data_IF_879995612963
#
_entry.id   IF_879995612963
#
_cell.length_a   1.000
_cell.length_b   1.000
_cell.length_c   1.000
_cell.angle_alpha   90.00
_cell.angle_beta   90.00
_cell.angle_gamma   90.00
#
_symmetry.space_group_name_H-M   'P 1'
#
loop_
_entity.id
_entity.type
_entity.pdbx_description
1 polymer ?
#
# COMPACT_ATOMS: atom_id res chain seq x y z
N UNK A 1 -9.60 -3.44 18.42
CA UNK A 1 -10.74 -4.09 16.89
C UNK A 1 -12.03 -3.90 17.13
N UNK A 2 -11.85 -2.39 16.39
CA UNK A 2 -13.29 -1.59 16.57
C UNK A 2 -14.06 -1.79 14.98
N UNK A 3 -14.60 -2.94 14.82
CA UNK A 3 -15.04 -3.09 13.68
C UNK A 3 -16.47 -2.02 13.71
N UNK A 4 -16.30 -0.89 12.63
CA UNK A 4 -17.18 -0.09 12.21
C UNK A 4 -18.63 -0.42 11.64
N UNK A 5 -19.96 -0.33 12.51
CA UNK A 5 -20.94 -0.73 12.34
C UNK A 5 -21.71 -0.34 10.51
N UNK A 6 -20.64 0.06 9.95
CA UNK A 6 -21.09 0.47 8.41
C UNK A 6 -21.07 -0.83 7.43
N UNK A 7 -20.28 -1.96 8.07
CA UNK A 7 -20.40 -3.00 7.00
C UNK A 7 -21.11 -4.25 7.49
N UNK A 8 -22.14 -4.01 8.66
CA UNK A 8 -23.26 -4.68 9.31
C UNK A 8 -24.42 -4.77 7.77
N UNK A 9 -24.78 -3.63 7.43
CA UNK A 9 -25.87 -3.97 6.13
C UNK A 9 -25.06 -4.87 5.13
N UNK A 10 -24.00 -4.51 4.65
CA UNK A 10 -23.51 -5.96 3.41
C UNK A 10 -23.18 -6.81 4.13
N UNK A 11 -23.11 -7.59 5.31
CA UNK A 11 -23.18 -8.48 5.70
C UNK A 11 -24.74 -9.02 5.12
N UNK A 12 -25.60 -8.03 6.15
CA UNK A 12 -26.96 -8.68 6.16
C UNK A 12 -27.88 -8.82 4.76
N UNK A 13 -27.81 -7.61 3.97
CA UNK A 13 -28.25 -7.99 2.41
C UNK A 13 -27.77 -9.10 1.95
N UNK A 14 -26.19 -9.40 2.08
CA UNK A 14 -25.72 -11.02 1.61
C UNK A 14 -26.50 -11.93 1.85
N UNK A 15 -27.10 -12.20 3.59
CA UNK A 15 -27.68 -13.51 4.23
C UNK A 15 -29.31 -13.59 3.33
N UNK A 16 -29.58 -12.21 3.52
CA UNK A 16 -30.81 -12.17 2.44
C UNK A 16 -30.95 -12.75 0.95
N UNK A 17 -30.10 -12.27 0.82
CA UNK A 17 -29.76 -12.58 -0.99
C UNK A 17 -29.57 -13.95 -0.79
N UNK A 18 -28.94 -15.00 0.32
CA UNK A 18 -28.92 -16.61 -0.40
C UNK A 18 -30.56 -17.00 0.17
N UNK A 19 -30.92 -16.68 0.89
CA UNK A 19 -32.08 -16.77 1.51
C UNK A 19 -33.48 -16.71 1.19
N UNK A 20 -33.63 -15.80 0.10
CA UNK A 20 -34.95 -15.49 -0.15
C UNK A 20 -34.86 -15.87 -1.85
N UNK A 21 -35.71 -17.04 -2.21
CA UNK A 21 -36.28 -17.24 -3.59
C UNK A 21 -36.35 -15.88 -4.33
N UNK A 22 -36.11 -15.80 -5.70
CA UNK A 22 -36.11 -14.68 -6.75
C UNK A 22 -37.40 -14.37 -7.30
N UNK A 23 -38.06 -13.48 -6.15
CA UNK A 23 -39.77 -12.93 -6.26
C UNK A 23 -39.33 -11.63 -7.11
N UNK A 24 -40.18 -11.37 -8.49
CA UNK A 24 -40.25 -10.25 -8.84
C UNK A 24 -40.46 -8.60 -7.96
N UNK A 25 -40.70 -8.73 -6.72
CA UNK A 25 -40.83 -7.77 -5.67
C UNK A 25 -39.79 -7.21 -4.91
N UNK A 26 -38.60 -8.52 -4.64
CA UNK A 26 -37.07 -8.90 -4.71
C UNK A 26 -36.49 -7.69 -5.42
N UNK A 27 -36.45 -8.19 -6.64
CA UNK A 27 -35.88 -7.51 -7.55
C UNK A 27 -35.90 -5.91 -7.39
N UNK A 28 -37.26 -5.45 -7.55
CA UNK A 28 -37.43 -3.93 -7.14
C UNK A 28 -36.58 -3.56 -5.86
N UNK A 29 -37.23 -4.10 -4.94
CA UNK A 29 -36.37 -3.38 -3.73
C UNK A 29 -35.06 -3.30 -3.77
N UNK A 30 -34.29 -4.05 -4.41
CA UNK A 30 -32.73 -4.47 -4.39
C UNK A 30 -32.43 -3.15 -5.34
N UNK A 31 -33.00 -3.15 -6.37
CA UNK A 31 -32.91 -2.13 -7.44
C UNK A 31 -32.60 -0.64 -6.94
N UNK A 32 -33.72 -0.20 -5.81
CA UNK A 32 -34.14 0.82 -5.67
C UNK A 32 -32.71 1.27 -4.59
N UNK A 33 -32.40 0.23 -3.40
CA UNK A 33 -31.11 0.28 -2.98
C UNK A 33 -29.71 0.63 -3.62
N UNK A 34 -29.89 -0.59 -4.68
CA UNK A 34 -28.47 -0.05 -5.32
C UNK A 34 -28.47 0.95 -6.27
N UNK A 35 -29.78 1.50 -6.64
CA UNK A 35 -29.58 3.04 -7.13
C UNK A 35 -28.87 4.10 -6.53
N UNK A 36 -29.57 4.10 -5.09
CA UNK A 36 -29.05 4.72 -3.99
C UNK A 36 -27.89 4.90 -4.05
N UNK A 37 -27.21 3.93 -3.30
CA UNK A 37 -25.86 3.93 -2.93
C UNK A 37 -24.94 3.49 -4.47
N UNK A 38 -25.26 3.81 -5.61
CA UNK A 38 -24.31 3.91 -6.53
C UNK A 38 -24.01 5.19 -6.68
N UNK A 39 -24.89 6.53 -6.50
CA UNK A 39 -25.45 7.57 -6.85
C UNK A 39 -24.66 8.34 -5.27
N UNK A 40 -24.33 7.61 -4.20
CA UNK A 40 -23.27 8.28 -3.28
C UNK A 40 -21.56 8.02 -3.69
N UNK A 41 -21.53 6.75 -4.56
CA UNK A 41 -20.17 6.54 -4.24
C UNK A 41 -19.81 7.26 -5.65
N UNK A 42 -20.17 7.39 -6.28
CA UNK A 42 -20.30 7.93 -8.00
C UNK A 42 -19.84 9.58 -7.61
N UNK A 43 -19.39 10.52 -7.13
CA UNK A 43 -19.11 11.52 -6.77
C UNK A 43 -17.54 11.42 -6.29
N UNK A 44 -17.44 10.10 -5.31
CA UNK A 44 -16.25 10.07 -4.90
C UNK A 44 -15.21 10.10 -6.04
N UNK A 45 -15.81 9.13 -7.02
CA UNK A 45 -14.67 8.61 -8.31
C UNK A 45 -14.13 9.58 -8.81
N UNK A 46 -14.74 10.48 -9.04
CA UNK A 46 -15.13 11.87 -10.46
C UNK A 46 -13.70 12.43 -10.44
N UNK A 47 -12.78 12.75 -8.99
CA UNK A 47 -11.56 13.27 -8.83
C UNK A 47 -10.12 12.45 -9.72
N UNK A 48 -9.97 11.66 -9.76
CA UNK A 48 -9.39 10.51 -10.20
C UNK A 48 -8.99 10.18 -11.51
N UNK A 49 -9.42 10.92 -12.96
CA UNK A 49 -9.77 9.97 -13.94
C UNK A 49 -8.65 10.90 -14.98
N UNK A 50 -8.01 12.07 -14.35
CA UNK A 50 -6.74 12.88 -15.64
C UNK A 50 -5.60 12.63 -15.76
N UNK A 51 -5.01 11.51 -15.62
CA UNK A 51 -3.46 10.70 -16.12
C UNK A 51 -3.70 9.86 -17.06
N UNK A 52 -3.66 9.69 -19.03
CA UNK A 52 -4.00 9.10 -19.84
C UNK A 52 -2.81 7.57 -19.66
N UNK A 53 -2.16 6.87 -18.44
CA UNK A 53 -1.53 5.39 -18.57
C UNK A 53 -2.90 5.06 -17.54
N UNK A 54 -3.14 4.07 -18.36
CA UNK A 54 -4.32 2.73 -17.41
C UNK A 54 -3.23 2.41 -16.36
N UNK A 55 -3.60 2.75 -15.38
CA UNK A 55 -2.97 2.24 -14.36
C UNK A 55 -3.85 0.94 -13.67
N UNK A 56 -3.40 0.14 -12.68
CA UNK A 56 -3.83 -0.62 -12.54
C UNK A 56 -5.12 -0.39 -11.65
N UNK A 57 -5.06 0.67 -11.49
CA UNK A 57 -6.21 1.36 -10.65
C UNK A 57 -7.58 1.88 -11.41
N UNK A 58 -6.85 2.04 -12.48
CA UNK A 58 -8.59 2.06 -13.42
C UNK A 58 -8.57 1.09 -14.16
N UNK A 59 -7.99 0.10 -14.29
CA UNK A 59 -8.70 -1.77 -14.21
C UNK A 59 -9.64 -1.78 -13.45
N UNK A 60 -9.03 -1.86 -11.95
CA UNK A 60 -9.63 -2.31 -10.57
C UNK A 60 -11.21 -1.32 -10.78
N UNK A 61 -11.31 -0.47 -10.98
CA UNK A 61 -12.18 0.85 -11.29
C UNK A 61 -13.07 0.16 -12.10
N UNK A 62 -13.05 -0.53 -13.20
CA UNK A 62 -13.22 -0.87 -14.64
C UNK A 62 -14.56 -2.17 -14.09
N UNK A 63 -13.46 -3.08 -13.35
CA UNK A 63 -14.31 -4.16 -13.01
C UNK A 63 -14.87 -4.48 -11.63
N UNK A 64 -15.12 -3.39 -10.81
CA UNK A 64 -15.89 -2.61 -9.72
C UNK A 64 -17.10 -2.39 -10.87
N UNK A 65 -17.03 -1.40 -11.51
CA UNK A 65 -18.31 -0.63 -12.42
C UNK A 65 -18.70 -1.68 -12.96
N UNK A 66 -18.12 -2.89 -13.92
CA UNK A 66 -18.66 -4.01 -14.61
C UNK A 66 -19.84 -4.99 -13.88
N UNK A 67 -19.21 -5.39 -12.55
CA UNK A 67 -19.49 -6.16 -11.94
C UNK A 67 -20.93 -5.75 -11.25
N UNK A 68 -20.98 -4.12 -10.72
CA UNK A 68 -22.38 -3.42 -10.68
C UNK A 68 -23.55 -3.53 -11.44
N UNK A 69 -23.08 -3.64 -12.69
CA UNK A 69 -23.81 -3.75 -13.99
C UNK A 69 -24.65 -4.77 -14.16
N UNK A 70 -23.59 -5.83 -13.56
CA UNK A 70 -24.00 -7.20 -13.85
C UNK A 70 -24.62 -8.15 -12.97
N UNK A 71 -24.74 -7.07 -11.86
CA UNK A 71 -25.82 -7.18 -10.92
C UNK A 71 -25.01 -8.17 -9.43
N UNK A 72 -23.68 -8.70 -9.85
CA UNK A 72 -22.99 -9.43 -9.15
C UNK A 72 -22.06 -8.92 -8.05
N UNK A 73 -22.08 -8.25 -7.32
CA UNK A 73 -21.28 -7.46 -6.36
C UNK A 73 -20.15 -7.84 -5.72
N UNK A 74 -20.29 -9.35 -5.67
CA UNK A 74 -19.67 -10.22 -4.84
C UNK A 74 -17.52 -10.04 -5.41
N UNK A 75 -18.00 -10.31 -7.25
CA UNK A 75 -16.65 -10.25 -7.67
C UNK A 75 -15.65 -8.91 -7.25
N UNK A 76 -16.65 -7.69 -7.46
CA UNK A 76 -16.01 -6.87 -7.24
C UNK A 76 -15.15 -6.66 -5.38
N UNK A 77 -16.42 -7.38 -4.84
CA UNK A 77 -15.84 -6.96 -3.71
C UNK A 77 -14.42 -8.24 -3.32
N UNK A 78 -14.46 -8.99 -4.05
CA UNK A 78 -12.75 -9.91 -3.93
C UNK A 78 -11.93 -9.23 -4.64
N UNK A 79 -12.16 -8.85 -6.16
CA UNK A 79 -11.20 -8.10 -6.96
C UNK A 79 -10.67 -6.81 -6.23
N UNK A 80 -11.81 -5.96 -5.36
CA UNK A 80 -11.03 -4.79 -4.71
C UNK A 80 -10.43 -5.14 -3.44
N UNK A 81 -10.44 -6.34 -2.65
CA UNK A 81 -10.00 -6.73 -1.25
C UNK A 81 -8.32 -7.49 -1.85
N UNK A 82 -8.15 -7.77 -3.00
CA UNK A 82 -6.93 -8.42 -3.22
C UNK A 82 -5.97 -7.45 -3.50
N UNK A 83 -6.60 -6.23 -4.81
CA UNK A 83 -5.95 -4.89 -4.82
C UNK A 83 -5.46 -4.54 -3.63
N UNK A 84 -6.03 -4.24 -3.12
CA UNK A 84 -5.90 -3.36 -1.76
C UNK A 84 -4.81 -3.94 -0.30
N UNK A 85 -4.73 -5.65 -0.47
CA UNK A 85 -3.91 -6.49 0.02
C UNK A 85 -2.86 -6.06 -0.52
N UNK A 86 -2.73 -6.26 -1.97
CA UNK A 86 -1.47 -6.49 -2.82
C UNK A 86 -0.95 -4.88 -2.37
N UNK A 87 -1.45 -3.98 -2.50
CA UNK A 87 -0.86 -2.63 -1.93
C UNK A 87 -0.14 -2.65 -0.85
N UNK A 88 -0.88 -3.34 -0.16
CA UNK A 88 -0.13 -3.51 1.55
C UNK A 88 1.07 -4.03 1.69
N UNK A 89 0.97 -5.25 0.90
CA UNK A 89 2.13 -6.17 1.00
C UNK A 89 3.16 -5.30 0.31
N UNK A 90 2.76 -4.85 -0.88
CA UNK A 90 4.24 -4.06 -1.84
C UNK A 90 4.68 -3.27 -0.67
N UNK A 91 3.94 -2.20 -0.51
CA UNK A 91 4.64 -0.78 0.87
C UNK A 91 5.47 -1.56 2.01
N UNK A 92 5.08 -3.16 2.41
CA UNK A 92 5.95 -3.36 3.25
C UNK A 92 7.11 -4.24 2.93
N UNK A 93 7.12 -4.79 1.47
CA UNK A 93 8.42 -5.10 1.05
C UNK A 93 9.22 -3.94 0.42
N UNK A 94 9.00 -2.40 0.03
CA UNK A 94 9.39 -1.84 -0.46
C UNK A 94 10.43 -0.98 1.17
N UNK A 95 9.55 -1.03 2.12
CA UNK A 95 10.09 -0.37 3.22
C UNK A 95 11.21 -1.50 4.32
N UNK A 96 11.55 -2.87 3.53
CA UNK A 96 11.85 -3.60 3.77
C UNK A 96 13.31 -3.08 3.11
N UNK A 97 13.68 -3.15 1.98
CA UNK A 97 14.44 -2.87 1.19
C UNK A 97 15.27 -1.85 1.02
N UNK A 98 14.20 -0.52 1.32
CA UNK A 98 14.79 0.75 1.76
C UNK A 98 15.52 0.90 2.74
N UNK A 99 15.36 -0.10 3.70
CA UNK A 99 15.37 -0.09 5.04
C UNK A 99 17.29 -1.03 5.31
N UNK A 100 17.15 -1.94 4.45
CA UNK A 100 18.25 -2.90 3.79
C UNK A 100 19.44 -2.02 3.19
N UNK A 101 19.08 -1.53 2.09
CA UNK A 101 20.10 -0.29 1.48
C UNK A 101 20.17 0.60 2.30
N UNK A 102 19.50 1.18 3.10
CA UNK A 102 19.94 2.32 4.00
C UNK A 102 20.73 2.04 4.74
N UNK A 103 20.90 0.37 5.58
CA UNK A 103 21.84 0.04 6.72
C UNK A 103 23.52 -0.03 5.59
N UNK A 104 23.37 -0.53 4.43
CA UNK A 104 24.50 -0.66 3.36
C UNK A 104 25.34 0.61 3.40
N UNK A 105 24.41 1.85 3.71
CA UNK A 105 25.16 3.11 2.53
C UNK A 105 25.38 3.73 4.07
N UNK A 106 24.69 3.73 5.63
CA UNK A 106 24.98 3.96 6.75
C UNK A 106 26.25 3.26 7.25
N UNK A 107 26.78 1.67 6.72
CA UNK A 107 28.29 1.33 7.18
C UNK A 107 29.12 1.60 6.56
N UNK A 108 29.52 2.42 5.81
CA UNK A 108 30.38 3.47 4.89
C UNK A 108 30.79 4.70 5.86
N UNK A 109 32.04 4.24 6.06
CA UNK A 109 32.93 4.79 6.70
C UNK A 109 32.57 6.14 6.39
N UNK A 110 32.26 7.60 6.97
CA UNK A 110 33.37 8.98 6.34
C UNK A 110 34.31 9.70 6.63
N UNK A 111 35.07 8.70 7.68
CA UNK A 111 36.25 9.45 8.04
C UNK A 111 37.15 8.45 8.66
N UNK A 112 38.42 9.02 8.32
CA UNK A 112 39.57 8.15 9.00
C UNK A 112 40.80 8.74 9.49
N UNK A 113 41.46 7.45 10.60
CA UNK A 113 42.23 8.10 11.51
C UNK A 113 43.81 8.32 10.93
N UNK A 114 44.04 9.23 10.68
CA UNK A 114 46.28 9.23 10.63
C UNK A 114 46.65 8.48 11.71
N UNK A 115 48.21 7.72 10.85
CA UNK A 115 49.19 7.60 11.63
C UNK A 115 49.66 8.95 12.92
N UNK A 116 49.43 10.26 12.51
CA UNK A 116 49.80 11.00 13.51
C UNK A 116 48.55 11.52 14.44
N UNK A 117 47.10 10.76 14.57
CA UNK A 117 46.33 11.09 15.58
C UNK A 117 45.10 11.48 15.04
N UNK A 118 45.18 12.49 13.89
CA UNK A 118 44.50 13.39 13.42
C UNK A 118 43.38 12.70 11.86
N UNK A 119 42.01 13.44 12.52
CA UNK A 119 41.26 13.12 11.93
C UNK A 119 41.13 13.45 10.28
N UNK A 120 40.65 12.47 9.17
CA UNK A 120 40.58 12.90 7.63
C UNK A 120 39.25 12.55 7.28
N UNK A 121 38.41 13.68 6.29
CA UNK A 121 37.57 13.48 5.63
C UNK A 121 38.12 12.35 4.12
N UNK A 122 37.17 11.57 4.06
CA UNK A 122 37.83 10.27 3.24
C UNK A 122 38.26 10.80 1.74
N UNK A 123 37.45 12.53 1.75
CA UNK A 123 37.90 13.39 -0.04
C UNK A 123 39.33 13.76 0.32
N UNK A 124 40.04 14.32 1.38
CA UNK A 124 41.31 14.69 1.93
C UNK A 124 41.93 13.43 1.82
N UNK A 125 42.43 12.03 1.91
CA UNK A 125 43.18 11.02 1.57
C UNK A 125 44.19 10.81 0.20
N UNK A 126 45.04 11.01 -0.12
CA UNK A 126 45.88 10.08 -0.80
C UNK A 126 46.41 9.17 -0.65
N UNK A 127 46.75 8.65 -2.27
CA UNK A 127 47.68 7.34 -2.22
C UNK A 127 48.67 7.59 -1.64
N UNK A 128 49.27 6.49 -0.83
CA UNK A 128 50.40 6.13 0.15
C UNK A 128 50.46 6.89 1.59
N UNK A 129 49.03 7.57 1.86
CA UNK A 129 49.10 8.01 3.33
C UNK A 129 49.34 6.59 4.26
N UNK A 130 49.87 6.83 5.53
CA UNK A 130 49.65 5.71 6.99
C UNK A 130 48.36 6.02 7.58
N UNK A 131 47.51 5.19 7.65
CA UNK A 131 46.35 5.60 8.42
C UNK A 131 46.41 4.30 8.96
N UNK A 132 45.69 4.40 10.10
CA UNK A 132 45.38 3.42 11.45
C UNK A 132 43.46 2.84 11.56
N UNK A 133 43.95 1.70 11.24
CA UNK A 133 42.16 0.74 10.87
C UNK A 133 42.18 0.89 12.36
N UNK A 134 41.05 1.33 13.19
CA UNK A 134 40.34 0.65 14.50
C UNK A 134 39.74 -0.09 14.01
N UNK A 135 39.40 -0.82 15.21
CA UNK A 135 38.30 -2.00 15.07
C UNK A 135 37.03 -1.59 15.34
N UNK A 136 36.21 -1.82 14.40
CA UNK A 136 34.56 -1.07 14.42
C UNK A 136 33.98 -1.00 15.40
N UNK A 137 34.21 -1.82 16.76
CA UNK A 137 33.87 -2.38 18.06
C UNK A 137 34.18 -1.41 19.13
N UNK A 138 34.78 -0.14 18.81
CA UNK A 138 35.31 0.79 20.22
C UNK A 138 34.92 1.82 19.51
N UNK A 139 34.11 2.33 18.68
CA UNK A 139 32.85 3.32 17.98
C UNK A 139 31.95 3.64 18.14
N UNK A 140 30.61 2.53 18.05
CA UNK A 140 29.58 2.31 18.78
C UNK A 140 29.40 2.35 20.05
N UNK A 141 29.86 3.33 20.24
CA UNK A 141 30.15 3.70 22.34
C UNK A 141 30.28 4.55 22.45
N UNK A 142 29.04 6.07 21.76
CA UNK A 142 29.07 7.42 22.48
C UNK A 142 27.77 6.45 23.97
N UNK A 143 28.40 7.55 25.56
CA UNK A 143 27.76 7.40 26.25
C UNK A 143 26.41 7.47 26.17
#
# INVERSE_FOLDING_TARGET
MHFDKKWLPFGLALVLRISVPNTMIAQLIFGLVGIFYASYFSIQSFRNLRFRIVGIDLLVTLVALGSLLIGEPWEAASVTFLYVFGKHLESRALYKTQTELKSLIDSMPTTVVGADGMSYTIDEVFPGMNIKVVAWKCYSGGW
#
